data_IF_850318450808
#
_entry.id   IF_850318450808
#
_cell.length_a   1.000
_cell.length_b   1.000
_cell.length_c   1.000
_cell.angle_alpha   90.00
_cell.angle_beta   90.00
_cell.angle_gamma   90.00
#
_symmetry.space_group_name_H-M   'P 1'
#
loop_
_entity.id
_entity.type
_entity.pdbx_description
1 polymer ?
#
# COMPACT_ATOMS: atom_id res chain seq x y z
N UNK A 1 1.47 12.32 19.51
CA UNK A 1 0.72 10.48 18.75
C UNK A 1 -0.75 9.99 19.08
N UNK A 2 -1.76 11.48 18.91
CA UNK A 2 -2.81 10.74 19.43
C UNK A 2 -3.72 10.40 18.10
N UNK A 3 -3.57 9.83 17.08
CA UNK A 3 -3.88 9.48 16.37
C UNK A 3 -3.41 7.98 15.21
N UNK A 4 -2.08 7.75 16.14
CA UNK A 4 -1.03 6.73 15.02
C UNK A 4 -1.31 5.21 15.43
N UNK A 5 -2.37 5.22 16.35
CA UNK A 5 -3.22 3.70 16.49
C UNK A 5 -4.62 3.90 15.17
N UNK A 6 -4.95 4.51 15.14
CA UNK A 6 -5.83 4.23 14.37
C UNK A 6 -5.75 4.45 12.82
N UNK A 7 -4.00 5.12 12.40
CA UNK A 7 -3.74 5.05 11.05
C UNK A 7 -3.26 3.54 10.88
N UNK A 8 -2.14 2.85 12.06
CA UNK A 8 -1.66 1.25 11.50
C UNK A 8 -2.98 0.50 11.62
N UNK A 9 -4.05 0.84 12.51
CA UNK A 9 -5.38 -0.43 12.44
C UNK A 9 -6.10 -0.15 10.77
N UNK A 10 -6.46 1.00 10.36
CA UNK A 10 -6.98 1.40 9.28
C UNK A 10 -5.94 0.53 7.99
N UNK A 11 -4.57 0.96 8.17
CA UNK A 11 -3.62 0.55 7.51
C UNK A 11 -3.85 -1.22 7.23
N UNK A 12 -3.57 -1.28 8.34
CA UNK A 12 -3.49 -2.84 8.88
C UNK A 12 -4.94 -3.74 7.84
N UNK A 13 -5.74 -2.78 8.54
CA UNK A 13 -7.35 -3.65 7.76
C UNK A 13 -7.51 -3.22 6.26
N UNK A 14 -7.28 -2.27 5.78
CA UNK A 14 -6.91 -2.34 3.98
C UNK A 14 -5.90 -3.37 3.68
N UNK A 15 -4.80 -3.20 4.22
CA UNK A 15 -3.93 -4.51 4.07
C UNK A 15 -4.05 -6.21 3.81
N UNK A 16 -4.68 -6.52 4.97
CA UNK A 16 -5.59 -7.64 5.21
C UNK A 16 -6.90 -8.02 4.24
N UNK A 17 -7.02 -7.00 3.81
CA UNK A 17 -8.30 -6.46 2.98
C UNK A 17 -8.47 -7.04 1.30
N UNK A 18 -7.41 -6.26 1.24
CA UNK A 18 -6.11 -6.30 0.17
C UNK A 18 -5.66 -7.59 -0.36
N UNK A 19 -5.14 -8.20 0.37
CA UNK A 19 -4.26 -9.34 0.29
C UNK A 19 -5.24 -10.54 0.03
N UNK A 20 -6.45 -10.44 1.40
CA UNK A 20 -7.83 -11.34 0.95
C UNK A 20 -8.60 -11.51 -0.65
N UNK A 21 -8.85 -10.26 -1.02
CA UNK A 21 -9.46 -10.45 -2.34
C UNK A 21 -8.39 -10.34 -3.26
N UNK A 22 -6.89 -10.32 -3.39
CA UNK A 22 -6.19 -10.87 -4.09
C UNK A 22 -5.83 -11.65 -4.47
N UNK A 23 -5.87 -12.66 -3.55
CA UNK A 23 -5.34 -13.78 -2.94
C UNK A 23 -7.26 -15.10 -4.14
N UNK A 24 -8.16 -14.25 -3.58
CA UNK A 24 -9.48 -14.91 -3.97
C UNK A 24 -9.55 -14.42 -5.61
N UNK A 25 -9.47 -13.39 -5.90
CA UNK A 25 -9.82 -12.92 -7.38
C UNK A 25 -8.79 -13.15 -8.08
N UNK A 26 -7.71 -13.41 -8.09
CA UNK A 26 -6.63 -13.38 -8.48
C UNK A 26 -5.30 -14.83 -8.74
N UNK A 27 -4.91 -15.21 -7.75
CA UNK A 27 -4.19 -16.29 -7.40
C UNK A 27 -5.20 -17.46 -7.36
N UNK A 28 -5.73 -17.72 -7.18
CA UNK A 28 -6.84 -18.84 -6.74
C UNK A 28 -7.62 -18.95 -8.40
N UNK A 29 -7.49 -17.97 -9.53
CA UNK A 29 -7.93 -18.32 -10.55
C UNK A 29 -6.27 -18.76 -11.88
N UNK A 30 -5.26 -18.26 -11.44
CA UNK A 30 -3.76 -18.30 -11.47
C UNK A 30 -3.27 -19.87 -11.32
N UNK A 31 -2.61 -20.18 -12.71
CA UNK A 31 -1.68 -21.56 -12.25
C UNK A 31 -0.94 -21.12 -11.56
N UNK A 32 -0.24 -22.12 -11.16
CA UNK A 32 0.92 -22.54 -9.77
C UNK A 32 2.20 -21.70 -10.51
N UNK A 33 2.32 -22.14 -11.91
CA UNK A 33 3.14 -21.55 -12.61
C UNK A 33 3.47 -19.82 -12.95
N UNK A 34 2.01 -19.26 -13.16
CA UNK A 34 2.20 -18.08 -13.53
C UNK A 34 1.68 -17.09 -12.74
N UNK A 35 1.78 -17.44 -11.36
CA UNK A 35 1.72 -17.05 -9.90
C UNK A 35 2.81 -15.49 -10.25
N UNK A 36 4.19 -15.65 -10.48
CA UNK A 36 5.18 -14.89 -10.60
C UNK A 36 4.30 -13.34 -11.14
N UNK A 37 3.44 -13.71 -12.55
CA UNK A 37 3.84 -12.35 -12.92
C UNK A 37 2.63 -11.12 -11.76
N UNK A 38 1.61 -11.86 -10.98
CA UNK A 38 0.66 -11.12 -10.14
C UNK A 38 1.43 -10.80 -9.45
N UNK A 39 1.92 -11.81 -8.56
CA UNK A 39 3.49 -11.31 -7.47
C UNK A 39 4.05 -10.14 -7.90
N UNK A 40 4.38 -9.68 -8.93
CA UNK A 40 5.36 -8.72 -9.56
C UNK A 40 4.54 -7.66 -9.17
N UNK A 41 3.83 -7.66 -9.65
CA UNK A 41 2.95 -6.46 -9.76
C UNK A 41 2.08 -6.26 -8.60
N UNK A 42 1.90 -6.93 -7.69
CA UNK A 42 1.84 -6.70 -6.11
C UNK A 42 2.92 -6.16 -5.60
N UNK A 43 4.14 -6.60 -5.58
CA UNK A 43 5.31 -6.04 -5.35
C UNK A 43 5.78 -4.57 -5.63
N UNK A 44 5.31 -4.04 -7.09
CA UNK A 44 6.02 -3.04 -7.94
C UNK A 44 4.48 -2.07 -6.81
N UNK A 45 3.66 -2.66 -6.83
CA UNK A 45 2.37 -1.97 -6.22
C UNK A 45 2.70 -1.03 -4.73
N UNK A 46 3.38 -2.23 -4.00
CA UNK A 46 3.73 -1.53 -3.00
C UNK A 46 4.93 -0.84 -2.56
N UNK A 47 6.02 -1.15 -3.60
CA UNK A 47 7.06 0.04 -3.87
C UNK A 47 6.65 1.66 -4.26
N UNK A 48 5.55 1.39 -5.10
CA UNK A 48 5.03 2.64 -5.45
C UNK A 48 4.10 3.67 -4.94
N UNK A 49 3.51 2.47 -3.56
CA UNK A 49 2.64 3.09 -2.61
C UNK A 49 3.48 4.04 -1.47
N UNK A 50 4.65 3.18 -1.16
CA UNK A 50 5.58 3.89 -0.22
C UNK A 50 6.26 4.94 -0.95
N UNK A 51 6.65 5.18 -2.14
CA UNK A 51 7.24 6.20 -2.78
C UNK A 51 6.28 7.33 -2.69
N UNK A 52 5.67 7.31 -3.13
CA UNK A 52 4.48 7.79 -2.84
C UNK A 52 3.75 8.90 -1.50
N UNK A 53 3.87 8.23 -0.66
CA UNK A 53 3.99 8.17 0.88
C UNK A 53 4.71 9.00 1.26
N UNK A 54 5.80 8.55 0.68
CA UNK A 54 7.45 9.10 1.30
C UNK A 54 7.30 10.89 0.25
N UNK A 55 7.26 10.87 -0.45
CA UNK A 55 7.04 11.82 -1.44
C UNK A 55 5.60 13.14 -1.46
N UNK A 56 4.24 12.26 -0.91
CA UNK A 56 3.65 12.67 -0.08
C UNK A 56 3.92 14.18 1.23
N UNK A 57 4.85 13.14 2.13
CA UNK A 57 5.37 13.66 3.06
C UNK A 57 5.87 14.66 2.93
N UNK A 58 6.64 14.74 2.40
CA UNK A 58 7.93 15.71 1.98
C UNK A 58 7.60 16.88 1.49
N UNK A 59 6.45 16.95 0.80
CA UNK A 59 5.56 17.76 -0.20
C UNK A 59 4.36 18.88 0.98
N UNK A 60 4.18 17.73 1.78
CA UNK A 60 2.89 18.11 3.47
C UNK A 60 4.14 19.68 3.74
N UNK A 61 5.32 18.86 4.31
CA UNK A 61 5.95 19.34 5.41
C UNK A 61 6.50 21.00 5.09
N UNK A 62 6.62 20.70 3.38
CA UNK A 62 7.38 22.07 2.77
C UNK A 62 6.52 23.13 2.42
N UNK A 63 5.01 22.50 2.36
CA UNK A 63 4.06 23.09 2.18
C UNK A 63 3.17 23.91 3.64
N UNK A 64 3.97 23.30 4.78
CA UNK A 64 3.59 23.55 5.72
C UNK A 64 4.39 24.79 6.40
N UNK A 65 5.68 24.52 6.36
CA UNK A 65 7.24 25.55 6.42
C UNK A 65 6.50 26.63 5.60
N UNK A 66 5.99 26.22 4.20
CA UNK A 66 6.22 28.00 3.58
C UNK A 66 4.53 29.14 3.78
N UNK A 67 3.88 28.55 5.00
CA UNK A 67 2.58 28.35 5.13
C UNK A 67 2.66 29.50 6.44
N UNK A 68 3.90 29.36 7.14
CA UNK A 68 3.94 29.35 8.58
C UNK A 68 4.93 30.80 8.66
#
# INVERSE_FOLDING_TARGET
MKNFAGKIIGFAIGMAGFLFLFKILILDKTSPSDELAPGMVMIIAVMSGVLFGFAGNIIQNYLRESKA
#
